data_IF_754616385300
#
_entry.id   IF_754616385300
#
_cell.length_a   1.000
_cell.length_b   1.000
_cell.length_c   1.000
_cell.angle_alpha   90.00
_cell.angle_beta   90.00
_cell.angle_gamma   90.00
#
_symmetry.space_group_name_H-M   'P 1'
#
loop_
_entity.id
_entity.type
_entity.pdbx_description
1 polymer ?
#
# COMPACT_ATOMS: atom_id res chain seq x y z
N UNK A 1 -6.30 -38.73 70.91
CA UNK A 1 -5.13 -38.57 70.03
C UNK A 1 -4.55 -37.20 70.05
N UNK A 2 -3.52 -36.73 70.26
CA UNK A 2 -2.18 -35.83 69.91
C UNK A 2 -3.11 -34.48 70.11
N UNK A 3 -2.54 -33.08 70.67
CA UNK A 3 -1.55 -32.88 71.36
C UNK A 3 -0.88 -32.04 69.98
N UNK A 4 -1.09 -30.71 69.56
CA UNK A 4 -0.95 -29.47 71.28
C UNK A 4 -0.39 -28.34 70.31
N UNK A 5 0.01 -27.40 70.88
CA UNK A 5 1.13 -25.78 70.63
C UNK A 5 0.74 -25.17 69.49
N UNK A 6 0.65 -24.13 70.47
CA UNK A 6 0.94 -22.44 69.71
C UNK A 6 2.58 -22.61 68.98
N UNK A 7 2.96 -22.06 68.05
CA UNK A 7 3.70 -21.56 67.73
C UNK A 7 3.84 -20.01 66.72
N UNK A 8 3.76 -18.88 67.38
CA UNK A 8 4.26 -17.73 67.25
C UNK A 8 4.40 -17.09 66.40
N UNK A 9 4.30 -16.20 66.09
CA UNK A 9 4.42 -14.98 64.73
C UNK A 9 5.77 -14.55 64.36
N UNK A 10 6.65 -14.83 63.33
CA UNK A 10 7.92 -14.26 62.93
C UNK A 10 7.37 -13.88 62.14
N UNK A 11 7.96 -12.30 62.55
CA UNK A 11 8.38 -11.16 61.17
C UNK A 11 9.31 -11.15 60.35
N UNK A 12 9.18 -11.54 59.14
CA UNK A 12 10.24 -11.59 58.06
C UNK A 12 10.12 -10.50 57.52
N UNK A 13 11.34 -9.48 57.70
CA UNK A 13 11.19 -8.65 56.72
C UNK A 13 11.56 -9.35 55.53
N UNK A 14 10.68 -8.68 54.27
CA UNK A 14 11.37 -9.24 53.08
C UNK A 14 11.48 -8.06 52.86
N UNK A 15 13.02 -7.67 52.26
CA UNK A 15 13.52 -6.35 51.48
C UNK A 15 13.18 -6.24 50.65
N UNK A 16 12.29 -5.30 49.78
CA UNK A 16 11.70 -5.21 48.50
C UNK A 16 12.63 -5.20 47.70
N UNK A 17 12.92 -5.60 46.38
CA UNK A 17 13.97 -5.43 45.17
C UNK A 17 13.29 -4.40 44.55
N UNK A 18 14.26 -3.13 44.70
CA UNK A 18 13.99 -1.65 43.82
C UNK A 18 13.49 -2.26 42.44
N UNK A 19 12.81 -1.38 42.18
CA UNK A 19 12.62 -1.26 40.99
C UNK A 19 13.63 -1.44 39.49
N UNK A 20 13.75 -2.13 39.13
CA UNK A 20 14.70 -2.48 37.78
C UNK A 20 13.84 -1.36 36.71
N UNK A 21 14.57 -0.40 36.58
CA UNK A 21 14.19 0.41 36.00
C UNK A 21 14.48 -0.46 34.15
N UNK A 22 13.21 -0.77 33.57
CA UNK A 22 13.39 -1.14 32.33
C UNK A 22 13.65 0.14 31.58
N UNK A 23 14.72 0.32 30.84
CA UNK A 23 15.69 1.06 30.08
C UNK A 23 14.74 0.78 28.89
N UNK A 24 13.76 1.34 28.42
CA UNK A 24 13.23 1.17 27.16
C UNK A 24 14.16 0.95 25.83
N UNK A 25 14.60 0.00 25.34
CA UNK A 25 15.30 -0.32 24.25
C UNK A 25 14.44 1.11 23.45
N UNK A 26 15.65 1.34 22.36
CA UNK A 26 14.77 3.04 21.55
C UNK A 26 14.44 1.63 20.27
N UNK A 27 13.25 2.07 19.70
CA UNK A 27 12.47 1.37 18.41
C UNK A 27 13.55 1.89 17.69
N UNK A 28 14.13 0.73 16.44
CA UNK A 28 15.12 1.04 15.66
C UNK A 28 14.18 1.33 14.12
N UNK A 29 14.36 2.31 14.24
CA UNK A 29 13.67 2.84 13.31
C UNK A 29 14.52 1.90 11.45
N UNK A 30 13.33 1.62 11.02
CA UNK A 30 13.00 0.88 9.89
C UNK A 30 13.38 1.73 8.73
N UNK A 31 14.07 2.26 8.45
CA UNK A 31 14.15 3.23 7.70
C UNK A 31 16.04 3.79 6.77
N UNK A 32 16.97 3.37 7.70
CA UNK A 32 18.16 3.43 7.46
C UNK A 32 18.60 2.23 7.28
N UNK A 33 19.65 2.57 5.62
CA UNK A 33 19.85 1.27 4.96
C UNK A 33 21.21 1.29 5.86
N UNK A 34 21.03 -0.66 5.81
CA UNK A 34 22.22 -0.87 6.87
C UNK A 34 23.11 -0.88 6.04
N UNK A 35 24.97 -0.60 6.79
CA UNK A 35 26.03 -0.66 5.41
C UNK A 35 26.21 -1.87 5.13
N UNK A 36 26.34 -2.05 3.58
CA UNK A 36 26.03 -3.23 3.19
C UNK A 36 27.79 -3.40 2.58
N UNK A 37 28.31 -4.25 3.45
CA UNK A 37 29.93 -4.56 3.10
C UNK A 37 29.48 -5.53 2.44
N UNK A 38 28.94 -5.70 0.96
CA UNK A 38 29.13 -6.64 0.02
C UNK A 38 29.58 -5.57 -1.13
N UNK A 39 30.33 -5.95 -1.68
CA UNK A 39 30.92 -5.87 -2.96
C UNK A 39 29.94 -5.22 -3.95
N UNK A 40 30.00 -4.08 -4.26
CA UNK A 40 29.00 -3.43 -5.54
C UNK A 40 29.11 -4.60 -6.57
N UNK A 41 27.78 -5.63 -6.83
CA UNK A 41 27.69 -6.10 -8.09
C UNK A 41 27.05 -5.37 -8.22
N UNK A 42 27.41 -4.58 -9.79
CA UNK A 42 26.91 -3.32 -10.36
C UNK A 42 25.36 -3.79 -10.89
N UNK A 43 24.17 -3.12 -10.06
CA UNK A 43 23.28 -3.40 -10.21
C UNK A 43 22.85 -2.82 -11.76
N UNK A 44 22.36 -3.70 -12.53
CA UNK A 44 22.10 -3.65 -13.76
C UNK A 44 21.02 -2.80 -13.51
N UNK A 45 21.73 -1.34 -14.53
CA UNK A 45 21.41 -0.14 -15.07
C UNK A 45 20.99 -0.02 -16.36
N UNK A 46 19.40 0.55 -16.39
CA UNK A 46 19.07 0.79 -17.93
C UNK A 46 18.45 2.03 -17.43
N UNK A 47 18.51 3.10 -18.85
CA UNK A 47 18.25 4.29 -19.07
C UNK A 47 17.25 4.48 -20.38
N UNK A 48 15.80 5.17 -19.59
CA UNK A 48 15.03 5.06 -20.78
C UNK A 48 15.28 6.66 -21.64
N UNK A 49 15.55 6.58 -22.93
CA UNK A 49 15.60 8.06 -23.23
C UNK A 49 16.90 8.12 -24.08
N UNK A 50 17.59 9.30 -24.10
CA UNK A 50 18.89 9.66 -24.71
C UNK A 50 18.73 11.73 -24.81
N UNK A 51 18.15 12.18 -24.01
CA UNK A 51 18.39 13.44 -23.86
C UNK A 51 17.36 14.46 -24.17
N UNK A 52 16.17 13.64 -25.13
CA UNK A 52 14.88 14.61 -25.64
C UNK A 52 14.15 13.86 -25.09
N UNK A 53 12.79 14.75 -24.84
CA UNK A 53 11.62 14.17 -24.74
C UNK A 53 10.79 13.05 -25.50
N UNK A 54 10.88 13.06 -26.55
CA UNK A 54 10.64 12.72 -27.82
C UNK A 54 10.94 10.98 -27.59
N UNK A 55 12.72 10.93 -27.17
CA UNK A 55 13.46 9.82 -26.90
C UNK A 55 12.66 8.53 -25.91
N UNK A 56 11.94 9.26 -24.98
CA UNK A 56 10.77 8.59 -24.07
C UNK A 56 9.97 8.33 -24.05
N UNK A 57 9.97 6.80 -24.63
CA UNK A 57 9.19 6.10 -25.21
C UNK A 57 8.03 5.31 -24.34
N UNK A 58 6.60 4.80 -24.45
CA UNK A 58 6.32 3.72 -23.87
C UNK A 58 6.96 2.09 -23.71
N UNK A 59 7.51 2.35 -25.16
CA UNK A 59 8.34 0.81 -25.41
C UNK A 59 9.71 1.03 -24.62
N UNK A 60 10.26 2.06 -24.44
CA UNK A 60 11.35 1.97 -23.90
C UNK A 60 11.41 1.29 -22.41
N UNK A 61 10.64 1.95 -22.08
CA UNK A 61 9.86 1.75 -20.42
C UNK A 61 9.47 0.44 -20.16
N UNK A 62 8.45 -0.18 -20.85
CA UNK A 62 8.62 -1.49 -20.85
C UNK A 62 9.14 -2.65 -21.06
N UNK A 63 10.71 -2.46 -21.93
CA UNK A 63 11.37 -2.94 -22.13
C UNK A 63 12.62 -3.25 -20.81
N UNK A 64 12.34 -1.67 -20.26
CA UNK A 64 13.35 -1.57 -19.32
C UNK A 64 13.18 -2.32 -18.11
N UNK A 65 11.48 -1.67 -17.81
CA UNK A 65 10.97 -2.58 -16.37
C UNK A 65 10.90 -4.16 -16.64
N UNK A 66 11.04 -4.79 -18.23
CA UNK A 66 10.89 -6.37 -18.33
C UNK A 66 12.65 -7.00 -18.00
N UNK A 67 13.48 -5.87 -18.58
CA UNK A 67 14.74 -6.09 -18.06
C UNK A 67 15.65 -6.08 -16.52
N UNK A 68 14.63 -5.12 -15.49
CA UNK A 68 14.64 -5.01 -14.16
C UNK A 68 15.57 -4.45 -14.06
N UNK A 69 16.61 -4.55 -12.73
CA UNK A 69 17.73 -3.64 -12.48
C UNK A 69 16.91 -2.16 -11.70
N UNK A 70 18.02 -1.17 -11.74
CA UNK A 70 17.63 0.37 -11.50
C UNK A 70 17.31 0.97 -13.15
N UNK A 71 16.18 1.42 -13.29
CA UNK A 71 15.92 1.93 -14.21
C UNK A 71 15.82 3.87 -14.14
N UNK A 72 16.85 4.42 -14.80
CA UNK A 72 16.35 5.40 -15.05
C UNK A 72 16.31 6.43 -16.19
N UNK A 73 15.71 7.76 -15.92
CA UNK A 73 15.21 9.12 -16.95
C UNK A 73 16.30 9.72 -17.71
N UNK A 74 16.23 9.68 -19.23
CA UNK A 74 17.32 11.01 -19.75
C UNK A 74 16.18 11.37 -21.11
N UNK A 75 15.40 11.96 -20.27
CA UNK A 75 13.86 12.53 -21.17
C UNK A 75 14.32 14.45 -21.31
N UNK A 76 15.91 14.37 -21.16
CA UNK A 76 15.62 16.23 -21.14
C UNK A 76 15.72 16.85 -19.89
N UNK A 77 15.82 18.18 -20.08
CA UNK A 77 15.91 18.69 -18.97
C UNK A 77 14.33 18.97 -17.82
N UNK A 78 13.71 19.04 -18.91
CA UNK A 78 12.03 19.36 -18.15
C UNK A 78 11.60 18.42 -17.68
N UNK A 79 9.89 18.30 -17.17
CA UNK A 79 9.02 16.89 -16.90
C UNK A 79 8.51 16.82 -17.87
N UNK A 80 8.53 15.51 -18.21
CA UNK A 80 7.76 14.76 -19.51
C UNK A 80 7.07 13.73 -19.33
N UNK A 81 5.74 13.78 -19.67
CA UNK A 81 4.59 12.83 -19.62
C UNK A 81 4.92 11.47 -20.85
N UNK A 82 5.00 10.41 -20.49
CA UNK A 82 5.17 9.38 -21.53
C UNK A 82 3.48 8.73 -21.58
N UNK A 83 2.99 8.84 -22.51
CA UNK A 83 1.97 8.22 -22.88
C UNK A 83 1.65 6.78 -22.99
N UNK A 84 1.69 5.60 -22.05
CA UNK A 84 2.19 4.41 -22.30
C UNK A 84 1.02 3.67 -23.08
N UNK A 85 1.24 3.05 -24.49
CA UNK A 85 0.34 2.55 -24.87
C UNK A 85 0.69 0.92 -24.84
N UNK A 86 1.09 0.03 -23.84
CA UNK A 86 0.93 -1.24 -23.16
C UNK A 86 1.49 -1.03 -21.72
N UNK A 87 1.05 -2.10 -20.80
CA UNK A 87 1.35 -2.13 -18.99
C UNK A 87 3.11 -2.47 -19.44
N UNK A 88 3.81 -2.10 -18.55
CA UNK A 88 4.77 -2.66 -17.94
C UNK A 88 4.68 -3.34 -17.14
N UNK A 89 4.97 -4.83 -17.69
CA UNK A 89 5.48 -6.18 -16.69
C UNK A 89 6.69 -6.31 -16.16
N UNK A 90 6.96 -6.68 -14.80
CA UNK A 90 7.71 -7.40 -13.91
C UNK A 90 7.74 -8.67 -14.24
N UNK A 91 8.90 -9.33 -14.40
CA UNK A 91 9.21 -10.07 -14.86
C UNK A 91 10.00 -10.98 -13.94
N UNK A 92 9.45 -11.69 -13.29
CA UNK A 92 9.27 -13.04 -12.07
C UNK A 92 10.58 -13.45 -11.37
N UNK A 93 11.94 -13.36 -12.81
CA UNK A 93 12.79 -13.68 -12.13
C UNK A 93 13.75 -12.69 -12.24
N UNK A 94 13.44 -11.24 -11.97
CA UNK A 94 13.77 -10.08 -11.25
C UNK A 94 13.86 -9.87 -9.86
N UNK A 95 15.32 -9.77 -9.38
CA UNK A 95 15.69 -9.71 -7.98
C UNK A 95 14.64 -8.54 -7.30
N UNK A 96 15.18 -7.49 -8.70
CA UNK A 96 14.51 -6.09 -8.12
C UNK A 96 14.28 -5.50 -9.33
N UNK A 97 13.80 -4.59 -9.19
CA UNK A 97 13.17 -3.25 -10.34
C UNK A 97 12.75 -2.03 -9.62
N UNK A 98 13.47 -1.02 -9.48
CA UNK A 98 13.69 0.72 -9.31
C UNK A 98 13.21 1.70 -10.77
N UNK A 99 12.51 1.92 -10.47
CA UNK A 99 11.75 2.94 -11.04
C UNK A 99 12.21 4.62 -10.55
N UNK A 100 13.01 5.29 -11.06
CA UNK A 100 13.53 6.58 -10.65
C UNK A 100 13.38 7.97 -11.63
N UNK A 101 12.17 8.07 -11.52
CA UNK A 101 11.90 9.31 -12.38
C UNK A 101 12.70 10.51 -12.07
N UNK A 102 13.47 10.71 -11.07
CA UNK A 102 13.88 12.42 -10.86
C UNK A 102 13.20 13.50 -10.24
N UNK A 103 11.63 13.39 -10.19
CA UNK A 103 11.20 13.84 -10.32
C UNK A 103 10.09 14.74 -11.34
N UNK A 104 10.63 14.74 -12.49
CA UNK A 104 10.42 14.45 -14.07
C UNK A 104 9.54 13.77 -14.73
N UNK A 105 8.87 13.17 -14.37
CA UNK A 105 8.72 12.07 -15.27
C UNK A 105 7.18 11.52 -14.62
N UNK A 106 6.32 11.57 -15.75
CA UNK A 106 4.88 10.97 -15.70
C UNK A 106 4.81 9.45 -16.44
N UNK A 107 4.13 8.70 -16.12
CA UNK A 107 3.56 7.59 -16.80
C UNK A 107 2.15 8.02 -16.58
N UNK A 108 1.78 7.95 -18.38
CA UNK A 108 -0.27 8.33 -18.46
C UNK A 108 -0.74 6.81 -18.91
N UNK A 109 -1.22 6.09 -18.24
CA UNK A 109 -2.48 5.44 -18.85
C UNK A 109 -3.36 5.45 -20.06
N UNK A 110 -3.36 6.46 -19.98
CA UNK A 110 -4.07 7.53 -20.90
C UNK A 110 -6.08 7.12 -20.50
N UNK A 111 -6.11 6.68 -19.53
CA UNK A 111 -7.67 6.21 -19.06
C UNK A 111 -7.58 4.66 -19.59
N UNK A 112 -7.29 3.95 -20.32
CA UNK A 112 -7.05 2.51 -20.53
C UNK A 112 -6.68 2.01 -20.22
N UNK A 113 -5.68 2.16 -19.19
CA UNK A 113 -4.93 0.68 -19.32
C UNK A 113 -3.89 0.65 -17.77
N UNK A 114 -3.36 -0.47 -17.36
CA UNK A 114 -2.81 -0.29 -16.63
C UNK A 114 -1.38 0.21 -16.78
N UNK A 115 -0.41 0.86 -15.70
CA UNK A 115 0.66 1.17 -15.55
C UNK A 115 1.51 -0.09 -15.80
N UNK A 116 1.65 -0.16 -14.53
CA UNK A 116 2.27 -1.44 -14.19
C UNK A 116 1.98 -2.68 -13.40
N UNK A 117 2.62 -3.70 -13.61
CA UNK A 117 2.20 -4.81 -13.01
C UNK A 117 3.20 -5.77 -13.02
N UNK A 118 2.90 -6.46 -11.49
CA UNK A 118 3.51 -7.59 -10.99
C UNK A 118 3.16 -8.78 -10.05
N UNK A 119 3.62 -9.62 -10.63
CA UNK A 119 2.24 -11.12 -10.28
C UNK A 119 3.40 -12.14 -10.79
N UNK A 120 3.60 -12.26 -9.43
CA UNK A 120 4.43 -13.86 -8.85
C UNK A 120 3.60 -14.69 -9.19
N UNK A 121 2.54 -14.85 -9.24
CA UNK A 121 1.33 -16.18 -9.30
C UNK A 121 1.24 -15.76 -11.22
N UNK A 122 1.31 -14.70 -11.94
CA UNK A 122 1.48 -15.35 -13.66
C UNK A 122 2.46 -15.92 -14.30
N UNK A 123 2.08 -17.41 -14.39
CA UNK A 123 2.83 -17.56 -15.50
C UNK A 123 3.58 -16.63 -16.77
N UNK A 124 3.12 -16.30 -17.57
CA UNK A 124 3.26 -15.63 -18.60
C UNK A 124 4.50 -14.45 -17.85
N UNK A 125 4.87 -13.85 -16.52
CA UNK A 125 6.06 -13.67 -16.10
C UNK A 125 6.66 -14.32 -15.15
N UNK A 126 6.83 -15.84 -15.75
CA UNK A 126 7.62 -17.14 -15.46
C UNK A 126 7.43 -17.46 -14.13
N UNK A 127 6.96 -18.49 -14.14
CA UNK A 127 6.99 -18.90 -12.26
C UNK A 127 8.43 -19.49 -11.67
N UNK A 128 8.91 -18.95 -10.59
CA UNK A 128 9.78 -18.78 -10.20
C UNK A 128 9.87 -20.04 -9.26
N UNK A 129 8.42 -20.54 -8.41
CA UNK A 129 9.03 -21.53 -7.00
C UNK A 129 7.67 -22.15 -7.41
N UNK A 130 7.07 -23.39 -6.63
CA UNK A 130 5.86 -23.78 -6.56
C UNK A 130 5.00 -23.23 -5.53
N UNK A 131 5.27 -21.80 -5.04
CA UNK A 131 4.13 -21.22 -4.27
C UNK A 131 4.44 -19.92 -4.51
N UNK A 132 3.57 -19.12 -5.24
CA UNK A 132 3.73 -18.08 -6.08
C UNK A 132 3.86 -17.21 -4.54
N UNK A 133 2.38 -17.07 -4.37
CA UNK A 133 2.28 -15.87 -2.95
C UNK A 133 2.92 -15.68 -2.02
N UNK A 134 3.85 -16.08 -1.69
CA UNK A 134 4.95 -15.85 -0.69
C UNK A 134 6.46 -15.81 -1.43
N UNK A 135 6.80 -14.99 -1.56
CA UNK A 135 7.89 -14.74 -2.80
C UNK A 135 8.80 -13.32 -2.27
N UNK A 136 9.91 -13.60 -1.95
CA UNK A 136 10.67 -12.37 -1.64
C UNK A 136 11.38 -11.51 -2.74
N UNK A 137 11.19 -11.81 -4.16
CA UNK A 137 11.50 -11.29 -5.26
C UNK A 137 10.06 -11.74 -6.46
N UNK A 138 10.10 -10.92 -7.27
CA UNK A 138 10.68 -9.73 -7.26
C UNK A 138 10.42 -8.69 -6.13
N UNK A 139 11.57 -7.04 -6.42
CA UNK A 139 11.20 -6.44 -4.87
C UNK A 139 11.36 -4.65 -6.22
N UNK A 140 9.93 -4.25 -6.24
CA UNK A 140 9.43 -3.12 -7.13
C UNK A 140 10.01 -2.11 -5.99
N UNK A 141 10.11 -1.33 -6.37
CA UNK A 141 10.35 0.34 -6.20
C UNK A 141 10.15 1.23 -7.40
N UNK A 142 9.40 1.77 -6.68
CA UNK A 142 8.87 3.39 -7.45
C UNK A 142 9.14 4.44 -6.57
N UNK A 143 9.92 5.68 -7.23
CA UNK A 143 10.25 6.51 -6.31
C UNK A 143 10.26 8.13 -7.37
N UNK A 144 10.23 9.49 -7.07
CA UNK A 144 9.97 10.31 -7.56
C UNK A 144 9.25 9.84 -8.81
N UNK A 145 8.22 9.50 -9.12
CA UNK A 145 7.74 9.01 -10.54
C UNK A 145 6.19 9.92 -10.31
N UNK A 146 5.70 9.77 -11.77
CA UNK A 146 3.97 10.65 -11.32
C UNK A 146 3.44 9.48 -12.23
N UNK A 147 2.54 8.67 -11.70
CA UNK A 147 1.37 7.89 -12.03
C UNK A 147 0.10 8.15 -12.11
N UNK A 148 -0.06 8.80 -13.73
CA UNK A 148 -1.97 9.54 -14.30
C UNK A 148 -2.69 8.41 -14.94
N UNK A 149 -4.00 9.19 -14.96
CA UNK A 149 -5.04 8.37 -15.90
C UNK A 149 -5.03 6.50 -16.23
N UNK A 150 -4.43 6.01 -14.79
CA UNK A 150 -4.12 4.60 -15.27
C UNK A 150 -5.13 3.79 -15.16
N UNK A 151 -5.98 2.80 -15.98
CA UNK A 151 -7.40 2.32 -16.02
C UNK A 151 -7.11 0.24 -15.90
N UNK A 152 -7.77 -0.19 -14.67
CA UNK A 152 -7.54 -1.71 -14.82
C UNK A 152 -9.03 -1.98 -14.86
N UNK A 153 -10.67 -1.10 -15.86
CA UNK A 153 -11.33 -1.21 -16.10
C UNK A 153 -11.89 -2.75 -17.01
N UNK A 154 -12.36 -3.63 -16.98
CA UNK A 154 -12.71 -5.06 -17.55
C UNK A 154 -10.96 -5.72 -17.00
N UNK A 155 -10.34 -5.30 -16.18
CA UNK A 155 -9.05 -6.67 -15.77
C UNK A 155 -9.23 -7.27 -14.84
N UNK A 156 -9.82 -8.64 -14.86
CA UNK A 156 -10.52 -9.23 -13.98
C UNK A 156 -9.28 -10.49 -13.15
N UNK A 157 -8.41 -10.21 -13.63
CA UNK A 157 -6.89 -11.07 -12.77
C UNK A 157 -7.00 -10.70 -11.35
N UNK A 158 -7.57 -12.20 -10.50
CA UNK A 158 -7.75 -11.67 -9.06
C UNK A 158 -7.99 -11.11 -8.59
N UNK A 159 -9.93 -10.95 -9.14
CA UNK A 159 -10.49 -10.20 -9.05
C UNK A 159 -10.42 -8.24 -9.16
N UNK A 160 -9.46 -7.86 -10.15
CA UNK A 160 -8.83 -6.81 -10.36
C UNK A 160 -8.92 -5.68 -9.89
N UNK A 161 -8.89 -4.20 -10.52
CA UNK A 161 -8.33 -3.29 -9.70
C UNK A 161 -6.62 -3.07 -10.11
N UNK A 162 -6.46 -1.87 -9.17
CA UNK A 162 -4.73 -1.83 -9.70
C UNK A 162 -4.85 -0.70 -11.05
N UNK A 163 -5.31 0.33 -10.91
CA UNK A 163 -5.60 0.84 -12.29
C UNK A 163 -4.36 1.36 -12.45
N UNK A 164 -3.22 2.14 -11.66
CA UNK A 164 -2.01 2.35 -12.00
C UNK A 164 -1.12 1.50 -11.85
N UNK A 165 -1.12 0.94 -11.15
CA UNK A 165 -0.19 -0.56 -10.06
C UNK A 165 -1.02 -1.41 -9.00
N UNK A 166 -0.30 -2.69 -10.08
CA UNK A 166 -0.91 -3.81 -9.59
C UNK A 166 0.23 -4.83 -8.85
N UNK A 167 0.11 -5.59 -7.41
CA UNK A 167 1.30 -6.36 -7.47
C UNK A 167 0.29 -7.21 -6.64
N UNK A 168 1.20 -8.75 -7.03
CA UNK A 168 0.75 -9.56 -6.69
C UNK A 168 1.75 -10.51 -5.77
N UNK A 169 2.27 -10.93 -4.81
CA UNK A 169 3.82 -11.45 -4.13
C UNK A 169 4.68 -10.40 -4.47
N UNK A 170 6.12 -10.92 -3.89
CA UNK A 170 7.20 -9.79 -4.27
C UNK A 170 7.14 -9.05 -2.70
N UNK A 171 7.95 -7.76 -2.96
CA UNK A 171 8.09 -6.46 -2.39
C UNK A 171 7.50 -5.41 -3.62
N UNK A 172 6.37 -4.60 -2.77
CA UNK A 172 6.46 -3.53 -3.48
C UNK A 172 6.70 -1.96 -2.19
N UNK A 173 7.46 -0.90 -2.69
CA UNK A 173 7.68 0.33 -1.60
C UNK A 173 7.65 1.19 -2.78
N UNK A 174 6.72 2.94 -2.10
CA UNK A 174 6.38 3.71 -2.91
C UNK A 174 7.24 5.06 -2.52
N UNK A 175 7.83 5.82 -2.79
CA UNK A 175 8.53 6.66 -2.34
C UNK A 175 8.48 8.26 -2.96
N UNK A 176 8.43 9.11 -2.24
CA UNK A 176 8.34 10.67 -3.02
C UNK A 176 7.82 11.20 -4.24
N UNK A 177 6.24 9.83 -4.52
CA UNK A 177 5.48 10.12 -5.90
C UNK A 177 4.36 9.89 -5.85
N UNK A 178 3.31 10.24 -7.18
CA UNK A 178 2.05 11.14 -7.19
C UNK A 178 1.21 10.06 -8.11
N UNK A 179 0.09 9.86 -7.67
CA UNK A 179 -0.98 9.15 -8.29
C UNK A 179 -2.07 10.30 -8.66
N UNK A 180 -2.55 10.07 -10.05
CA UNK A 180 -4.14 11.34 -9.85
C UNK A 180 -4.51 10.35 -10.85
N UNK A 181 -5.88 10.80 -10.99
CA UNK A 181 -6.99 10.44 -11.86
C UNK A 181 -6.90 8.97 -12.13
N UNK A 182 -6.21 8.17 -11.58
CA UNK A 182 -6.88 6.63 -11.94
C UNK A 182 -7.89 5.86 -11.49
N UNK A 183 -8.42 5.09 -12.25
CA UNK A 183 -9.27 4.52 -12.09
C UNK A 183 -9.54 2.92 -12.19
N UNK A 184 -10.65 2.40 -11.66
CA UNK A 184 -10.90 1.02 -11.67
C UNK A 184 -12.03 0.61 -11.80
N UNK A 185 -12.51 -0.41 -11.87
CA UNK A 185 -14.00 -1.35 -12.48
C UNK A 185 -14.91 -0.66 -11.35
N UNK A 186 -15.96 -0.05 -11.50
CA UNK A 186 -16.74 1.19 -11.12
C UNK A 186 -17.71 0.25 -9.66
N UNK A 187 -18.13 -1.13 -10.02
CA UNK A 187 -18.53 -1.74 -9.36
C UNK A 187 -17.57 -3.00 -9.13
N UNK A 188 -18.28 -3.68 -7.71
CA UNK A 188 -17.90 -5.40 -7.37
C UNK A 188 -17.18 -5.54 -6.21
N UNK A 189 -17.48 -6.31 -5.32
CA UNK A 189 -17.04 -6.80 -3.80
C UNK A 189 -15.19 -6.80 -3.73
N UNK A 190 -14.74 -6.51 -2.81
CA UNK A 190 -13.39 -6.68 -2.76
C UNK A 190 -12.10 -5.98 -4.06
N UNK A 191 -13.12 -5.49 -4.71
CA UNK A 191 -12.22 -4.74 -6.00
C UNK A 191 -11.82 -3.24 -5.49
N UNK A 192 -10.79 -3.42 -5.67
CA UNK A 192 -10.07 -1.24 -5.67
C UNK A 192 -8.74 -1.09 -6.30
N UNK A 193 -8.20 0.05 -5.55
CA UNK A 193 -7.02 0.71 -5.77
C UNK A 193 -6.86 1.23 -7.11
N UNK A 194 -8.03 2.42 -7.30
CA UNK A 194 -7.62 3.20 -8.59
C UNK A 194 -6.21 3.75 -9.16
N UNK A 195 -5.72 3.82 -7.60
CA UNK A 195 -3.92 4.02 -7.85
C UNK A 195 -3.15 2.83 -7.44
N UNK A 196 -3.29 1.86 -6.21
CA UNK A 196 -2.77 0.46 -6.17
C UNK A 196 -3.48 0.10 -5.38
N UNK A 197 -3.08 -1.63 -6.11
CA UNK A 197 -3.98 -3.12 -5.38
C UNK A 197 -2.73 -3.86 -5.28
N UNK A 198 -3.00 -4.24 -3.63
CA UNK A 198 -1.71 -5.51 -3.52
C UNK A 198 -2.69 -6.17 -2.90
N UNK A 199 -2.17 -7.72 -3.27
CA UNK A 199 -3.04 -8.84 -2.96
C UNK A 199 -1.91 -9.75 -2.11
N UNK A 200 -0.78 -9.58 -2.07
CA UNK A 200 0.07 -11.11 -1.51
C UNK A 200 1.67 -9.78 -1.28
N UNK A 201 2.37 -9.76 0.36
CA UNK A 201 3.81 -9.23 0.55
C UNK A 201 4.59 -10.79 1.05
N UNK A 202 5.72 -10.54 0.30
CA UNK A 202 6.87 -11.65 1.06
C UNK A 202 6.20 -11.27 2.85
N UNK A 203 5.93 -12.66 3.38
CA UNK A 203 6.10 -12.64 5.00
C UNK A 203 5.40 -11.53 5.15
N UNK A 204 4.27 -11.54 5.21
CA UNK A 204 3.17 -10.31 5.40
C UNK A 204 3.06 -8.69 5.94
N UNK A 205 5.06 -8.91 5.40
CA UNK A 205 5.34 -7.54 5.32
C UNK A 205 4.68 -6.31 4.84
N UNK A 206 4.89 -4.97 5.60
CA UNK A 206 3.78 -4.30 5.11
C UNK A 206 4.28 -3.24 3.87
N UNK A 207 3.68 -2.65 2.86
CA UNK A 207 3.64 -2.11 1.97
C UNK A 207 4.09 -0.56 2.21
N UNK A 208 5.58 -0.20 2.11
CA UNK A 208 5.86 1.56 2.51
C UNK A 208 5.29 2.19 1.42
N UNK A 209 4.50 3.04 2.15
CA UNK A 209 4.30 4.43 1.21
C UNK A 209 5.01 5.47 2.20
N UNK A 210 5.66 6.34 1.37
CA UNK A 210 6.13 7.48 2.17
C UNK A 210 6.27 8.58 1.02
N UNK A 211 6.08 9.92 1.55
CA UNK A 211 5.99 11.19 0.67
C UNK A 211 5.43 11.46 -0.47
N UNK A 212 4.44 10.52 -0.31
CA UNK A 212 3.58 10.69 -1.60
C UNK A 212 2.11 10.91 -2.01
N UNK A 213 1.57 11.13 -3.06
CA UNK A 213 0.15 12.18 -3.22
C UNK A 213 -0.90 11.09 -3.75
N UNK A 214 -1.76 10.78 -3.38
CA UNK A 214 -2.94 10.51 -4.22
C UNK A 214 -4.16 11.07 -4.04
N UNK A 215 -4.69 11.43 -5.50
CA UNK A 215 -5.38 12.63 -5.74
C UNK A 215 -6.90 12.04 -7.32
N UNK A 216 -7.82 12.13 -6.60
CA UNK A 216 -8.94 11.84 -7.80
C UNK A 216 -9.39 10.58 -8.33
N UNK A 217 -8.35 9.96 -7.39
CA UNK A 217 -9.13 8.21 -7.93
C UNK A 217 -10.60 7.77 -7.47
N UNK A 218 -11.14 6.75 -8.59
CA UNK A 218 -12.42 6.24 -8.36
C UNK A 218 -12.39 4.67 -8.93
N UNK A 219 -12.46 4.03 -7.85
CA UNK A 219 -12.94 2.77 -7.94
C UNK A 219 -13.94 2.12 -7.19
N UNK A 220 -14.70 0.97 -7.47
CA UNK A 220 -15.37 0.47 -6.79
C UNK A 220 -14.94 0.93 -4.92
N UNK A 221 -13.95 0.61 -4.38
CA UNK A 221 -13.25 0.55 -3.46
C UNK A 221 -12.37 0.86 -3.61
N UNK A 222 -11.46 1.69 -2.18
CA UNK A 222 -10.14 2.12 -2.11
C UNK A 222 -9.15 3.15 -3.00
N UNK A 223 -9.88 4.20 -3.38
CA UNK A 223 -9.39 4.30 -4.71
C UNK A 223 -8.49 5.02 -4.75
N UNK A 224 -7.43 4.73 -3.83
CA UNK A 224 -6.22 5.50 -3.81
C UNK A 224 -5.37 4.17 -3.61
N UNK A 225 -5.71 3.56 -2.50
CA UNK A 225 -5.36 2.27 -2.13
C UNK A 225 -6.25 1.16 -1.37
N UNK A 226 -5.98 -0.13 -2.05
CA UNK A 226 -6.67 -1.41 -1.66
C UNK A 226 -5.56 -2.53 -1.95
N UNK A 227 -5.99 -3.26 -0.33
CA UNK A 227 -5.72 -4.56 -0.28
C UNK A 227 -6.39 -5.67 0.11
N UNK A 228 -6.22 -6.80 -0.33
CA UNK A 228 -6.39 -8.13 0.67
C UNK A 228 -5.32 -8.54 1.20
N UNK A 229 -5.28 -8.89 2.43
CA UNK A 229 -4.20 -9.96 3.32
C UNK A 229 -2.96 -9.39 3.39
N UNK A 230 -2.63 -7.71 2.77
CA UNK A 230 -1.94 -7.02 3.13
C UNK A 230 -1.85 -5.80 3.91
N UNK A 231 -0.98 -5.47 5.09
CA UNK A 231 -0.61 -4.79 5.83
C UNK A 231 0.10 -3.06 4.73
N UNK A 232 -0.34 -2.29 5.80
CA UNK A 232 0.18 -0.74 4.81
C UNK A 232 0.84 -0.01 6.27
N UNK A 233 2.16 0.70 5.24
CA UNK A 233 2.78 1.63 6.07
C UNK A 233 2.61 2.74 5.95
N UNK A 234 2.02 3.58 5.94
CA UNK A 234 1.83 4.90 5.16
C UNK A 234 2.35 6.22 5.93
N UNK A 235 3.54 7.05 5.38
CA UNK A 235 4.07 7.71 6.35
C UNK A 235 4.13 9.47 5.32
N UNK A 236 3.96 10.08 6.32
CA UNK A 236 4.10 11.70 4.92
C UNK A 236 3.11 11.99 4.09
N UNK A 237 2.24 11.62 3.95
CA UNK A 237 1.38 11.77 2.58
C UNK A 237 0.41 11.71 2.21
N UNK A 238 -0.02 12.35 1.11
CA UNK A 238 -1.76 12.87 1.34
C UNK A 238 -2.29 12.24 0.56
N UNK A 239 -3.56 12.32 0.77
CA UNK A 239 -4.71 11.40 -0.05
C UNK A 239 -5.64 12.36 -0.23
N UNK A 240 -6.01 13.22 -1.41
CA UNK A 240 -7.22 13.79 -1.91
C UNK A 240 -8.51 13.77 -2.34
N UNK A 241 -9.45 13.64 -2.61
CA UNK A 241 -10.74 14.13 -3.44
C UNK A 241 -10.51 12.43 -3.81
N UNK A 242 -10.27 11.37 -3.23
CA UNK A 242 -10.63 9.93 -4.11
C UNK A 242 -11.76 9.27 -3.40
N UNK A 243 -12.59 9.07 -4.50
CA UNK A 243 -13.91 8.63 -4.55
C UNK A 243 -14.51 6.90 -4.59
N UNK A 244 -14.29 6.36 -3.67
CA UNK A 244 -15.06 4.65 -3.94
C UNK A 244 -16.43 4.92 -4.16
N UNK A 245 -16.88 4.65 -5.67
CA UNK A 245 -17.90 4.88 -6.02
C UNK A 245 -19.20 3.92 -6.58
N UNK A 246 -18.67 2.52 -5.90
CA UNK A 246 -19.51 1.15 -5.83
C UNK A 246 -20.46 2.04 -4.97
N UNK A 247 -21.24 0.49 -4.76
CA UNK A 247 -22.72 0.33 -3.83
C UNK A 247 -22.66 -1.19 -3.96
N UNK A 248 -23.61 -1.62 -2.75
CA UNK A 248 -23.83 -2.36 -1.77
C UNK A 248 -23.00 -3.24 -0.62
N UNK A 249 -22.33 -3.00 -0.19
CA UNK A 249 -20.91 -3.00 0.71
C UNK A 249 -20.54 -4.50 0.38
N UNK A 250 -19.77 -4.37 1.48
CA UNK A 250 -18.68 -5.99 1.18
C UNK A 250 -18.74 -6.59 2.73
N UNK A 251 -19.69 -7.93 2.21
CA UNK A 251 -19.93 -8.91 1.36
C UNK A 251 -21.06 -7.72 0.51
N UNK A 252 -21.49 -7.96 -0.49
CA UNK A 252 -22.37 -7.45 -1.60
C UNK A 252 -23.74 -7.88 -0.82
N UNK A 253 -24.54 -6.80 -0.93
CA UNK A 253 -26.12 -7.12 -0.44
C UNK A 253 -26.78 -7.88 -1.23
N UNK A 254 -27.82 -8.63 -1.22
CA UNK A 254 -28.90 -9.27 -2.20
C UNK A 254 -29.42 -8.18 -3.22
N UNK A 255 -29.23 -8.40 -4.65
CA UNK A 255 -29.06 -7.00 -5.37
C UNK A 255 -28.31 -5.75 -5.98
N UNK A 256 -27.63 -5.73 -5.33
CA UNK A 256 -26.60 -5.05 -5.73
C UNK A 256 -24.88 -5.41 -5.75
N UNK A 257 -24.49 -4.69 -7.19
CA UNK A 257 -23.49 -4.78 -7.43
C UNK A 257 -22.18 -4.94 -6.10
N UNK A 258 -22.35 -4.53 -5.62
CA UNK A 258 -21.17 -4.45 -4.28
C UNK A 258 -20.19 -3.23 -4.42
N UNK A 259 -19.34 -3.09 -3.36
CA UNK A 259 -18.14 -2.32 -3.13
C UNK A 259 -19.06 -0.97 -2.60
N UNK A 260 -18.49 0.32 -2.51
CA UNK A 260 -18.60 1.34 -2.24
C UNK A 260 -17.22 2.02 -0.99
N UNK A 261 -16.82 1.22 -0.82
CA UNK A 261 -15.97 1.08 0.87
C UNK A 261 -14.62 1.48 0.53
N UNK A 262 -14.11 2.59 1.73
CA UNK A 262 -12.97 3.04 1.75
C UNK A 262 -12.66 4.05 0.03
N UNK A 263 -13.00 5.47 0.68
CA UNK A 263 -12.80 6.58 -0.73
C UNK A 263 -11.39 6.78 -1.04
N UNK A 264 -10.26 6.81 0.19
CA UNK A 264 -8.85 6.94 0.44
C UNK A 264 -8.25 5.24 0.28
N UNK A 265 -8.18 4.31 1.46
CA UNK A 265 -8.13 3.03 1.80
C UNK A 265 -8.93 2.31 1.72
N UNK A 266 -8.87 1.01 0.74
CA UNK A 266 -9.72 -0.09 1.22
C UNK A 266 -8.73 -1.60 2.04
N UNK A 267 -8.82 -1.88 3.11
CA UNK A 267 -8.55 -3.16 3.68
C UNK A 267 -9.49 -4.18 3.93
N UNK A 268 -9.38 -5.34 3.88
CA UNK A 268 -9.72 -6.60 3.92
C UNK A 268 -8.52 -7.80 4.01
N UNK A 269 -8.81 -8.44 5.22
CA UNK A 269 -7.81 -9.75 5.25
C UNK A 269 -8.05 -10.53 6.63
N UNK A 270 -7.01 -11.57 7.02
CA UNK A 270 -6.51 -11.69 8.56
C UNK A 270 -5.60 -11.08 9.16
N UNK A 271 -5.11 -11.02 10.03
CA UNK A 271 -3.87 -10.40 10.70
C UNK A 271 -3.60 -9.37 10.29
N UNK A 272 -4.32 -8.56 9.47
CA UNK A 272 -3.55 -7.23 8.65
C UNK A 272 -3.31 -5.77 9.40
N UNK A 273 -2.24 -4.87 9.27
CA UNK A 273 -1.81 -3.67 10.16
C UNK A 273 -2.13 -2.41 8.70
N UNK A 274 -2.54 -1.47 9.68
CA UNK A 274 -2.81 -0.21 8.94
C UNK A 274 -1.45 0.94 10.01
N UNK A 275 -0.67 1.88 9.61
CA UNK A 275 0.17 2.52 10.34
C UNK A 275 -0.01 3.75 9.22
N UNK A 276 -0.73 4.89 10.15
CA UNK A 276 -0.69 5.93 9.15
C UNK A 276 0.36 7.12 9.88
N UNK A 277 1.04 7.67 9.25
CA UNK A 277 2.03 8.79 10.36
C UNK A 277 1.97 9.94 9.46
N UNK A 278 2.01 11.18 10.51
CA UNK A 278 2.50 12.65 9.08
C UNK A 278 1.28 12.66 8.40
N UNK A 279 0.33 12.13 8.44
CA UNK A 279 -0.12 11.60 6.95
C UNK A 279 -1.65 12.92 6.61
N UNK A 280 -1.71 13.32 5.34
CA UNK A 280 -3.17 13.98 5.46
C UNK A 280 -4.39 13.17 4.69
N UNK A 281 -5.36 12.97 4.97
CA UNK A 281 -6.84 12.35 4.32
C UNK A 281 -7.59 13.70 4.22
N UNK A 282 -7.86 14.27 3.02
CA UNK A 282 -9.13 15.08 2.82
C UNK A 282 -9.99 15.09 1.75
N UNK A 283 -11.34 15.11 1.85
CA UNK A 283 -12.21 15.05 0.48
C UNK A 283 -12.60 14.18 0.02
N UNK A 284 -12.14 12.84 0.87
CA UNK A 284 -12.24 11.58 0.35
C UNK A 284 -13.77 10.77 0.33
N UNK A 285 -14.38 10.56 -0.13
CA UNK A 285 -15.83 9.66 -0.58
C UNK A 285 -15.56 8.33 -0.46
N UNK A 286 -17.24 7.87 0.33
CA UNK A 286 -17.03 6.16 0.20
C UNK A 286 -18.89 6.88 0.59
N UNK A 287 -19.43 6.05 -0.97
CA UNK A 287 -20.94 6.02 -0.99
C UNK A 287 -21.11 4.72 0.37
N UNK A 288 -20.28 3.84 0.32
CA UNK A 288 -20.89 2.80 1.69
C UNK A 288 -20.06 3.04 2.58
N UNK A 289 -18.93 2.39 3.32
CA UNK A 289 -17.98 2.37 4.68
C UNK A 289 -17.05 3.37 4.21
N UNK A 290 -16.67 3.93 5.11
CA UNK A 290 -15.49 5.05 5.75
C UNK A 290 -15.00 5.90 4.23
N UNK A 291 -15.26 7.33 4.30
CA UNK A 291 -14.70 8.25 3.23
C UNK A 291 -13.04 7.98 3.18
N UNK A 292 -12.48 8.35 4.24
CA UNK A 292 -11.08 7.72 4.33
C UNK A 292 -10.82 6.64 4.22
N UNK A 293 -10.68 5.45 5.38
CA UNK A 293 -10.62 4.17 5.08
C UNK A 293 -11.75 3.48 6.03
N UNK A 294 -11.49 2.24 4.83
CA UNK A 294 -12.06 0.83 5.68
C UNK A 294 -11.06 -0.28 5.78
N UNK A 295 -11.46 -0.94 6.82
CA UNK A 295 -10.50 -1.81 7.28
C UNK A 295 -11.58 -2.84 7.99
N UNK A 296 -10.90 -3.82 7.63
CA UNK A 296 -11.81 -5.39 8.09
C UNK A 296 -10.91 -6.26 8.61
N UNK A 297 -10.68 -6.76 9.51
CA UNK A 297 -9.89 -8.04 9.82
C UNK A 297 -10.87 -8.96 10.14
N UNK A 298 -10.67 -10.52 9.78
CA UNK A 298 -11.78 -11.38 9.68
C UNK A 298 -11.70 -12.17 11.08
N UNK A 299 -10.49 -12.03 11.28
CA UNK A 299 -9.73 -13.03 12.43
C UNK A 299 -9.93 -12.13 13.63
N UNK A 300 -10.52 -10.69 13.96
CA UNK A 300 -10.15 -9.61 14.66
C UNK A 300 -8.83 -9.51 15.77
N UNK A 301 -7.94 -9.53 14.56
CA UNK A 301 -6.64 -9.50 15.05
C UNK A 301 -5.68 -8.37 14.59
N UNK A 302 -5.83 -7.55 13.58
CA UNK A 302 -5.20 -6.72 12.85
C UNK A 302 -5.91 -5.28 14.10
N UNK A 303 -4.65 -4.11 13.56
CA UNK A 303 -4.56 -2.83 14.19
C UNK A 303 -4.28 -1.86 13.37
N UNK A 304 -4.94 -0.59 13.59
CA UNK A 304 -5.25 0.26 13.30
C UNK A 304 -4.43 1.52 14.05
N UNK A 305 -2.92 2.39 13.53
CA UNK A 305 -2.47 2.98 14.49
C UNK A 305 -2.63 4.60 13.49
N UNK A 306 -2.93 5.56 14.10
CA UNK A 306 -2.97 7.07 13.38
C UNK A 306 -2.02 8.11 14.53
N UNK A 307 -1.23 8.77 14.02
CA UNK A 307 -0.38 9.26 14.95
C UNK A 307 -0.05 10.47 13.90
N UNK A 308 0.18 11.62 14.62
CA UNK A 308 0.43 12.77 13.77
C UNK A 308 -0.36 13.35 12.66
N UNK A 309 -1.41 13.00 12.58
CA UNK A 309 -2.01 12.77 10.87
C UNK A 309 -3.39 14.08 11.10
N UNK A 310 -3.96 14.02 9.97
CA UNK A 310 -5.43 14.64 9.70
C UNK A 310 -6.27 14.01 8.83
N UNK A 311 -7.43 13.61 9.14
CA UNK A 311 -8.34 13.06 8.44
C UNK A 311 -9.35 13.66 8.53
N UNK A 312 -9.96 14.95 7.66
CA UNK A 312 -11.23 15.44 7.82
C UNK A 312 -11.82 15.45 6.56
N UNK A 313 -12.57 15.76 6.56
CA UNK A 313 -13.85 16.22 5.70
C UNK A 313 -13.82 15.03 4.25
N UNK A 314 -14.03 13.83 5.51
CA UNK A 314 -13.96 12.47 4.59
C UNK A 314 -15.12 11.48 4.63
N UNK A 315 -16.33 12.54 3.57
CA UNK A 315 -18.16 11.77 4.14
C UNK A 315 -17.98 10.11 3.38
N UNK A 316 -18.55 9.44 4.51
CA UNK A 316 -18.99 8.37 4.40
C UNK A 316 -20.85 8.32 4.56
N UNK A 317 -21.09 8.35 3.06
CA UNK A 317 -22.74 7.88 2.76
C UNK A 317 -23.64 6.68 3.54
N UNK A 318 -23.26 6.00 3.74
CA UNK A 318 -23.42 4.24 4.55
C UNK A 318 -23.39 4.15 6.00
N UNK A 319 -21.73 4.03 6.00
CA UNK A 319 -21.56 3.44 7.41
C UNK A 319 -20.28 3.44 7.98
N UNK A 320 -19.88 4.05 8.84
CA UNK A 320 -18.37 3.90 9.80
C UNK A 320 -18.66 3.90 10.99
N UNK A 321 -17.46 3.46 11.73
CA UNK A 321 -17.31 3.71 13.11
C UNK A 321 -16.77 4.58 13.62
N UNK A 322 -15.73 5.71 12.90
CA UNK A 322 -15.41 6.99 13.79
C UNK A 322 -15.22 7.95 12.52
N UNK A 323 -16.25 9.14 12.46
CA UNK A 323 -15.85 9.95 11.43
C UNK A 323 -14.60 9.43 10.22
N UNK A 324 -15.46 8.96 8.78
CA UNK A 324 -14.92 8.98 7.22
C UNK A 324 -13.98 7.17 7.90
N UNK A 325 -14.10 6.71 8.80
CA UNK A 325 -13.45 5.10 9.06
C UNK A 325 -14.36 4.36 9.31
N UNK A 326 -14.10 3.14 8.63
CA UNK A 326 -14.80 2.09 9.07
C UNK A 326 -14.15 1.03 9.75
N UNK A 327 -13.82 0.73 11.17
CA UNK A 327 -12.92 0.05 11.89
C UNK A 327 -13.63 -1.04 12.27
N UNK A 328 -12.88 -2.36 11.91
CA UNK A 328 -12.94 -3.68 12.43
C UNK A 328 -12.12 -4.97 12.74
N UNK A 329 -11.45 -4.78 13.54
CA UNK A 329 -10.08 -5.32 14.50
C UNK A 329 -9.64 -5.19 16.02
N UNK A 330 -8.96 -5.61 16.19
CA UNK A 330 -8.49 -6.58 17.42
C UNK A 330 -8.41 -4.61 18.57
N UNK A 331 -7.76 -3.31 17.83
CA UNK A 331 -7.78 -2.62 18.35
C UNK A 331 -7.35 -1.25 17.22
N UNK A 332 -7.31 -0.15 17.98
CA UNK A 332 -7.28 1.20 16.81
C UNK A 332 -6.27 2.49 18.55
N UNK A 333 -5.10 2.75 17.66
CA UNK A 333 -4.60 4.11 18.48
C UNK A 333 -4.75 4.89 17.34
N UNK A 334 -5.07 6.11 18.00
CA UNK A 334 -5.41 6.96 17.23
C UNK A 334 -4.52 8.30 18.17
N UNK A 335 -3.45 9.28 18.24
CA UNK A 335 -2.55 10.50 18.97
C UNK A 335 -2.09 11.22 18.55
N UNK A 336 -2.37 12.54 18.44
CA UNK A 336 -1.60 13.38 18.24
C UNK A 336 -2.75 14.06 16.94
N UNK A 337 -3.66 13.71 16.55
CA UNK A 337 -4.13 13.49 15.22
C UNK A 337 -6.10 13.72 15.42
N UNK A 338 -5.84 14.38 13.97
CA UNK A 338 -7.32 15.01 14.08
C UNK A 338 -8.29 14.00 13.17
N UNK A 339 -9.26 13.50 13.59
CA UNK A 339 -10.08 12.82 12.91
C UNK A 339 -11.75 12.90 12.65
N UNK A 340 -12.27 13.63 12.00
CA UNK A 340 -13.51 14.31 11.39
C UNK A 340 -14.53 14.58 10.35
#
# INVERSE_FOLDING_TARGET
>A
MRAGALVAAALVAAMAPAPATASAAPLVEEGALAPVTRTPSRVAESVVGTGTPASCTSRAVVRAVAKGGVITFDCGPGPVTIAMEKTAKVVNTSARVVLDGGGKITLSGQGERRILYMNTCDRAQVWTTSHCNDQAEPRLVVKRMRFTDGSSAGETTDGGGGGAIFVRGGRLSILDSAFADNRCDRTGPDLGGAAVRVLDQHRDRPVVVKRSTFTGGRCSNGSALSSIGVSWRVVDSTFTDNAAVGRGANPSRPGSPGGGSGGAIYMDGTDIHLVVEGSTMTGNHAREGGGAIFFVSNDRTGTLTIRGSRLEDNPSDGFETIPGIFFLGAGRTITDSVVR
#
